data_IF_931712510423
#
_entry.id   IF_931712510423
#
_cell.length_a   1.000
_cell.length_b   1.000
_cell.length_c   1.000
_cell.angle_alpha   90.00
_cell.angle_beta   90.00
_cell.angle_gamma   90.00
#
_symmetry.space_group_name_H-M   'P 1'
#
loop_
_entity.id
_entity.type
_entity.pdbx_description
1 polymer ?
#
# COMPACT_ATOMS: atom_id res chain seq x y z
N UNK A 1 -16.42 15.43 -9.08
CA UNK A 1 -15.04 15.30 -9.54
C UNK A 1 -14.54 16.18 -10.25
N UNK A 2 -13.30 16.67 -9.16
CA UNK A 2 -12.31 17.76 -10.20
C UNK A 2 -11.81 17.32 -11.35
N UNK A 3 -11.91 17.72 -12.68
CA UNK A 3 -11.39 17.86 -13.48
C UNK A 3 -9.48 17.17 -13.56
N UNK A 4 -8.79 16.21 -13.32
CA UNK A 4 -7.83 16.15 -12.86
C UNK A 4 -7.01 16.64 -14.67
N UNK A 5 -5.90 17.95 -14.30
CA UNK A 5 -4.87 18.46 -15.25
C UNK A 5 -4.50 17.32 -16.12
N UNK A 6 -4.68 17.31 -17.40
CA UNK A 6 -3.95 16.01 -18.41
C UNK A 6 -2.58 16.39 -18.33
N UNK A 7 -1.91 17.53 -17.92
CA UNK A 7 -0.87 17.52 -17.91
C UNK A 7 0.01 17.31 -16.60
N UNK A 8 -0.66 17.78 -15.26
CA UNK A 8 -0.28 17.19 -14.27
C UNK A 8 -0.51 15.49 -13.88
N UNK A 9 -1.14 14.26 -14.41
CA UNK A 9 -1.33 13.49 -14.89
C UNK A 9 -0.21 12.49 -15.78
N UNK A 10 -0.18 13.76 -16.67
CA UNK A 10 1.16 13.07 -17.58
C UNK A 10 2.58 13.08 -17.00
N UNK A 11 2.79 13.98 -16.24
CA UNK A 11 3.91 13.99 -15.30
C UNK A 11 4.22 13.39 -14.09
N UNK A 12 3.14 12.88 -13.53
CA UNK A 12 3.36 11.59 -12.38
C UNK A 12 3.51 10.42 -12.92
N UNK A 13 2.93 10.14 -14.46
CA UNK A 13 3.52 8.99 -14.91
C UNK A 13 4.79 9.02 -15.56
N UNK A 14 5.19 9.81 -15.68
CA UNK A 14 6.73 9.95 -16.15
C UNK A 14 7.64 10.03 -15.03
N UNK A 15 7.03 10.45 -14.03
CA UNK A 15 8.08 10.26 -12.67
C UNK A 15 7.80 9.03 -12.31
N UNK A 16 6.58 7.97 -12.20
CA UNK A 16 6.65 6.71 -12.00
C UNK A 16 7.50 5.83 -12.78
N UNK A 17 7.72 6.31 -14.05
CA UNK A 17 8.69 5.38 -14.78
C UNK A 17 10.07 5.92 -14.41
N UNK A 18 10.40 7.06 -14.39
CA UNK A 18 11.92 7.32 -13.71
C UNK A 18 12.16 6.18 -12.72
N UNK A 19 11.18 6.66 -11.61
CA UNK A 19 11.57 5.53 -10.17
C UNK A 19 11.68 4.28 -10.58
N UNK A 20 10.29 3.86 -11.47
CA UNK A 20 10.86 2.53 -11.76
C UNK A 20 11.92 1.89 -12.70
N UNK A 21 12.64 2.74 -13.10
CA UNK A 21 13.79 2.50 -13.74
C UNK A 21 14.63 2.31 -13.20
N UNK A 22 14.84 3.71 -11.88
CA UNK A 22 15.95 3.63 -11.00
C UNK A 22 15.74 2.26 -9.83
N UNK A 23 14.51 1.46 -9.78
CA UNK A 23 14.38 0.42 -8.90
C UNK A 23 15.00 -0.46 -9.22
N UNK A 24 14.38 -0.72 -10.59
CA UNK A 24 14.60 -2.09 -11.01
C UNK A 24 16.16 -2.29 -11.61
N UNK A 25 17.43 -0.65 -11.83
CA UNK A 25 18.25 -0.77 -12.37
C UNK A 25 19.24 -2.18 -12.00
N UNK A 26 19.85 -2.69 -12.81
CA UNK A 26 20.59 -4.14 -12.73
C UNK A 26 19.74 -5.49 -12.64
N UNK A 27 18.31 -5.07 -12.51
CA UNK A 27 17.73 -6.88 -12.19
C UNK A 27 17.34 -7.03 -13.42
N UNK A 28 17.33 -9.01 -13.73
CA UNK A 28 17.15 -9.15 -14.92
C UNK A 28 15.29 -8.65 -15.13
N UNK A 29 15.30 -9.55 -16.81
CA UNK A 29 14.04 -8.86 -17.00
C UNK A 29 12.59 -9.35 -16.55
N UNK A 30 12.66 -10.69 -15.91
CA UNK A 30 11.90 -11.34 -15.49
C UNK A 30 11.65 -10.40 -13.64
N UNK A 31 12.66 -9.90 -13.02
CA UNK A 31 12.95 -9.21 -12.14
C UNK A 31 12.30 -7.60 -12.15
N UNK A 32 12.80 -7.34 -13.71
CA UNK A 32 12.08 -5.83 -13.38
C UNK A 32 10.84 -5.44 -13.86
N UNK A 33 10.11 -7.04 -14.01
CA UNK A 33 8.14 -7.00 -14.41
C UNK A 33 8.10 -6.98 -12.73
N UNK A 34 8.67 -7.82 -12.31
CA UNK A 34 8.19 -8.08 -10.86
C UNK A 34 8.22 -7.22 -9.75
N UNK A 35 9.65 -6.46 -9.76
CA UNK A 35 9.55 -5.39 -8.81
C UNK A 35 9.42 -3.85 -9.31
N UNK A 36 8.72 -4.52 -10.62
CA UNK A 36 8.42 -2.79 -10.93
C UNK A 36 7.25 -3.05 -10.79
N UNK A 37 6.29 -3.58 -10.11
CA UNK A 37 5.15 -3.38 -9.74
C UNK A 37 4.76 -2.53 -9.16
N UNK A 38 6.30 -2.60 -7.91
CA UNK A 38 5.74 -1.97 -6.27
C UNK A 38 5.65 -0.38 -6.86
N UNK A 39 6.22 0.47 -7.64
CA UNK A 39 6.16 1.38 -8.44
C UNK A 39 4.64 1.81 -9.03
N UNK A 40 3.43 2.49 -8.46
CA UNK A 40 2.55 2.66 -9.61
C UNK A 40 1.33 1.39 -8.55
N UNK A 41 1.58 0.59 -8.67
CA UNK A 41 1.07 -0.31 -8.35
C UNK A 41 0.43 -0.94 -9.49
N UNK A 42 0.80 -1.27 -10.36
CA UNK A 42 -0.76 -1.35 -12.00
C UNK A 42 -1.64 -0.33 -11.84
N UNK A 43 -1.19 1.12 -11.43
CA UNK A 43 -1.86 2.15 -11.63
C UNK A 43 -2.95 2.82 -10.67
N UNK A 44 -3.03 1.68 -9.17
CA UNK A 44 -3.68 1.73 -8.47
C UNK A 44 -3.28 3.12 -7.52
N UNK A 45 -1.95 3.06 -7.09
CA UNK A 45 -1.31 4.79 -6.44
C UNK A 45 -1.98 5.72 -7.23
N UNK A 46 -1.95 6.12 -8.68
CA UNK A 46 -2.17 6.71 -9.16
C UNK A 46 -4.05 7.13 -9.61
N UNK A 47 -4.59 6.40 -9.46
CA UNK A 47 -6.07 6.25 -9.06
C UNK A 47 -5.74 6.39 -7.50
N UNK A 48 -5.67 6.55 -6.66
CA UNK A 48 -6.17 6.55 -5.04
C UNK A 48 -5.54 7.97 -5.16
N UNK A 49 -4.43 8.44 -5.14
CA UNK A 49 -4.23 10.29 -5.57
C UNK A 49 -5.19 10.84 -6.04
N UNK A 50 -5.57 10.59 -7.23
CA UNK A 50 -6.22 10.88 -8.13
C UNK A 50 -8.19 11.36 -7.29
N UNK A 51 -8.21 10.44 -6.46
CA UNK A 51 -9.68 10.81 -6.17
C UNK A 51 -9.55 11.56 -4.50
N UNK A 52 -8.07 11.50 -4.41
CA UNK A 52 -8.08 11.67 -2.65
C UNK A 52 -7.71 13.44 -2.85
N UNK A 53 -8.11 14.21 -3.84
CA UNK A 53 -8.21 15.35 -4.62
C UNK A 53 -9.49 16.22 -2.81
N UNK A 54 -8.73 17.53 -2.50
CA UNK A 54 -9.44 18.23 -1.54
C UNK A 54 -9.22 17.83 -0.23
N UNK A 55 -8.62 16.09 0.08
CA UNK A 55 -8.40 15.70 1.42
C UNK A 55 -7.49 16.26 2.37
N UNK A 56 -6.25 15.86 1.10
CA UNK A 56 -4.61 15.78 1.67
C UNK A 56 -4.52 17.09 1.36
N UNK A 57 -4.32 17.85 2.53
CA UNK A 57 -3.93 19.16 2.96
C UNK A 57 -2.92 19.14 4.61
N UNK A 58 -1.73 20.35 4.70
CA UNK A 58 -1.57 20.16 5.92
C UNK A 58 -0.87 18.42 5.90
N UNK A 59 -1.18 18.62 7.47
CA UNK A 59 -0.13 17.14 7.70
C UNK A 59 -0.92 16.19 7.14
N UNK A 60 -0.49 14.50 6.32
CA UNK A 60 -0.63 13.72 6.13
C UNK A 60 0.53 13.29 6.88
N UNK A 61 -0.71 11.78 7.14
CA UNK A 61 0.01 10.37 7.69
C UNK A 61 -0.55 9.25 6.96
N UNK A 62 0.65 8.63 5.99
CA UNK A 62 0.77 7.17 5.04
C UNK A 62 1.17 5.99 6.80
N UNK A 63 0.32 5.04 7.14
CA UNK A 63 0.50 3.93 8.50
C UNK A 63 0.85 2.78 7.77
N UNK A 64 2.00 2.37 7.97
CA UNK A 64 2.19 0.99 7.48
C UNK A 64 2.89 1.36 5.78
N UNK A 65 3.54 2.16 6.00
CA UNK A 65 3.72 3.39 4.68
C UNK A 65 4.68 1.89 3.65
N UNK A 66 5.73 1.35 4.43
CA UNK A 66 6.41 0.27 3.39
C UNK A 66 7.47 0.64 3.22
N UNK A 67 8.39 1.00 2.53
CA UNK A 67 9.00 1.33 1.39
C UNK A 67 8.93 2.75 0.90
N UNK A 68 8.02 3.57 1.12
CA UNK A 68 7.47 4.53 0.88
C UNK A 68 7.17 5.10 -0.76
N UNK A 69 6.77 3.84 -1.39
CA UNK A 69 6.07 4.03 -3.11
C UNK A 69 4.66 5.10 -3.48
N UNK A 70 3.34 4.75 -2.08
CA UNK A 70 2.81 5.65 -1.96
C UNK A 70 3.29 6.93 -1.82
N UNK A 71 4.17 7.18 -0.44
CA UNK A 71 4.25 8.57 -0.33
C UNK A 71 5.04 9.03 -1.29
N UNK A 72 5.97 8.46 -2.53
CA UNK A 72 6.19 9.15 -3.33
C UNK A 72 5.55 10.02 -4.49
N UNK A 73 4.32 8.87 -4.43
CA UNK A 73 2.73 9.17 -5.49
C UNK A 73 2.23 10.22 -4.75
N UNK A 74 2.15 10.27 -3.34
CA UNK A 74 1.65 11.70 -2.59
C UNK A 74 2.17 12.96 -2.90
N UNK A 75 3.41 12.74 -2.44
CA UNK A 75 4.01 14.03 -2.90
C UNK A 75 4.47 14.67 -3.86
N UNK A 76 3.86 13.66 -5.49
CA UNK A 76 4.32 14.04 -6.23
C UNK A 76 2.78 15.28 -7.27
N UNK A 77 1.59 14.20 -6.35
CA UNK A 77 0.58 14.96 -6.84
C UNK A 77 0.16 16.05 -5.88
N UNK A 78 0.69 15.94 -3.86
CA UNK A 78 0.03 17.16 -3.24
C UNK A 78 1.51 18.03 -2.29
N UNK A 79 2.40 18.99 -3.37
CA UNK A 79 3.59 18.88 -3.08
C UNK A 79 3.99 19.82 -2.15
N UNK A 80 2.19 20.52 -1.53
CA UNK A 80 2.55 21.36 0.27
C UNK A 80 1.90 20.92 0.70
N UNK A 81 1.67 19.32 1.13
CA UNK A 81 1.34 18.56 1.87
C UNK A 81 2.62 18.29 3.17
N UNK A 82 2.64 18.01 4.30
CA UNK A 82 3.83 17.96 5.09
C UNK A 82 3.60 16.27 5.55
N UNK A 83 4.38 15.17 4.71
CA UNK A 83 4.34 13.98 4.34
C UNK A 83 4.97 13.23 5.98
N UNK A 84 4.43 12.31 6.34
CA UNK A 84 4.75 11.72 7.39
C UNK A 84 4.44 9.93 6.83
N UNK A 85 5.83 9.62 7.20
CA UNK A 85 5.47 8.09 6.84
C UNK A 85 5.62 7.31 8.31
N UNK A 86 4.86 6.56 8.64
CA UNK A 86 5.04 5.24 9.53
C UNK A 86 5.19 4.06 9.22
N UNK A 87 6.06 3.16 9.92
CA UNK A 87 6.48 1.99 9.91
C UNK A 87 7.30 1.49 10.65
N UNK A 88 6.55 0.14 11.76
CA UNK A 88 7.08 -1.06 12.40
C UNK A 88 8.72 -0.81 12.42
N UNK A 89 8.97 -0.84 11.20
CA UNK A 89 10.73 -0.59 10.68
C UNK A 89 11.20 -0.60 9.64
N UNK A 90 12.09 0.08 9.65
CA UNK A 90 12.86 0.57 8.20
C UNK A 90 13.74 -0.40 7.81
N UNK A 91 13.74 -1.40 8.19
CA UNK A 91 14.80 -2.76 7.90
C UNK A 91 14.60 -3.46 6.79
N UNK A 92 15.44 -4.45 6.50
CA UNK A 92 15.33 -5.38 4.69
C UNK A 92 14.49 -4.77 3.69
N UNK A 93 13.53 -4.80 3.58
CA UNK A 93 12.43 -4.76 2.65
C UNK A 93 12.38 -2.75 2.53
N UNK A 94 12.17 -2.50 3.68
CA UNK A 94 11.99 -1.51 3.81
C UNK A 94 13.48 -0.04 3.52
N UNK A 95 14.35 -0.86 3.86
CA UNK A 95 15.56 -0.18 4.19
C UNK A 95 15.44 0.93 2.81
N UNK A 96 15.31 0.45 1.62
CA UNK A 96 15.46 1.41 0.69
C UNK A 96 14.65 3.11 0.43
N UNK A 97 13.72 3.04 1.31
CA UNK A 97 12.44 3.88 1.39
C UNK A 97 13.69 5.37 1.68
N UNK A 98 14.42 5.96 2.29
CA UNK A 98 15.34 7.14 2.27
C UNK A 98 15.52 7.17 0.75
N UNK A 99 16.18 6.02 0.10
CA UNK A 99 16.85 6.52 -1.45
C UNK A 99 15.54 6.98 -2.53
N UNK A 100 14.86 6.06 -2.45
CA UNK A 100 13.35 5.86 -2.84
C UNK A 100 12.70 7.55 -3.28
N UNK A 101 12.66 8.15 -1.49
CA UNK A 101 12.26 9.30 -1.32
C UNK A 101 13.26 9.77 -1.92
N UNK A 102 14.66 10.05 -1.91
CA UNK A 102 15.46 11.14 -2.48
C UNK A 102 15.61 10.65 -4.03
N UNK A 103 15.53 9.81 -4.97
CA UNK A 103 15.29 9.25 -6.22
C UNK A 103 13.95 9.92 -6.33
N UNK A 104 12.93 10.26 -6.16
CA UNK A 104 11.52 10.83 -6.12
C UNK A 104 11.07 12.46 -5.93
N UNK A 105 12.44 12.74 -5.25
CA UNK A 105 12.60 14.68 -5.04
C UNK A 105 11.10 14.47 -4.14
N UNK A 106 10.81 13.71 -3.00
CA UNK A 106 9.79 13.78 -2.00
C UNK A 106 10.10 13.95 -0.59
N UNK A 107 10.09 14.75 0.03
CA UNK A 107 10.47 15.36 1.98
C UNK A 107 9.66 14.43 2.74
N UNK A 108 9.46 13.55 3.11
CA UNK A 108 8.88 12.46 4.10
C UNK A 108 9.37 12.56 5.82
N UNK A 109 8.76 13.01 7.00
CA UNK A 109 9.57 12.58 7.90
C UNK A 109 9.19 10.90 8.25
N UNK A 110 10.07 10.11 8.48
CA UNK A 110 9.99 8.97 8.61
C UNK A 110 10.18 8.67 10.26
N UNK A 111 8.86 7.97 10.65
CA UNK A 111 8.79 7.53 12.20
C UNK A 111 8.36 6.07 11.77
N UNK A 112 9.22 5.59 13.30
CA UNK A 112 9.54 3.93 13.33
C UNK A 112 8.54 4.06 14.72
N UNK A 113 7.38 3.49 14.53
CA UNK A 113 6.44 2.97 15.35
C UNK A 113 5.28 1.98 15.30
N UNK A 114 4.77 1.43 16.05
CA UNK A 114 3.91 0.15 15.55
C UNK A 114 2.98 1.38 15.97
N UNK A 115 1.37 1.08 14.51
CA UNK A 115 1.01 1.78 14.00
C UNK A 115 -0.95 1.26 15.25
N UNK A 116 -0.86 0.44 16.38
CA UNK A 116 -1.27 0.37 16.79
C UNK A 116 -1.14 1.30 18.03
N UNK A 117 -0.26 1.91 18.25
CA UNK A 117 0.17 2.88 19.28
C UNK A 117 1.02 4.13 18.48
N UNK A 118 0.53 4.82 17.85
CA UNK A 118 1.44 5.72 17.05
C UNK A 118 1.74 7.34 17.95
N UNK A 119 3.14 7.47 18.20
CA UNK A 119 3.19 8.67 18.65
C UNK A 119 3.08 9.74 18.83
N UNK A 120 2.04 10.35 18.21
CA UNK A 120 1.53 11.40 17.80
C UNK A 120 0.55 12.32 18.84
N UNK A 121 0.62 13.16 18.70
CA UNK A 121 -0.88 13.99 19.70
C UNK A 121 -1.82 13.56 18.85
N UNK A 122 -3.17 13.29 19.77
CA UNK A 122 -4.67 13.32 19.12
C UNK A 122 -4.73 14.73 18.35
N UNK A 123 -5.36 14.40 16.83
CA UNK A 123 -5.79 15.02 16.45
C UNK A 123 -5.12 16.38 15.26
N UNK A 124 -3.78 15.70 15.64
CA UNK A 124 -2.46 16.47 14.75
C UNK A 124 -2.24 16.25 13.18
N UNK A 125 -2.97 15.54 12.42
CA UNK A 125 -2.88 15.07 11.23
C UNK A 125 -4.29 15.66 10.53
N UNK A 126 -4.70 16.32 9.25
CA UNK A 126 -5.53 16.34 8.39
C UNK A 126 -5.90 15.32 7.58
N UNK A 127 -5.52 14.55 7.16
CA UNK A 127 -5.45 13.23 6.47
C UNK A 127 -4.93 12.03 7.29
N UNK A 128 -5.03 11.18 6.64
CA UNK A 128 -4.28 9.73 6.86
C UNK A 128 -4.69 8.95 6.21
N UNK A 129 -3.57 8.13 5.30
CA UNK A 129 -3.94 6.67 4.48
C UNK A 129 -3.26 5.60 4.88
N UNK A 130 -3.87 4.53 4.85
CA UNK A 130 -2.79 3.04 4.73
C UNK A 130 -3.17 2.61 3.50
N UNK A 131 -1.79 2.34 2.23
CA UNK A 131 -2.06 2.06 1.38
C UNK A 131 -1.52 0.23 1.57
N UNK A 132 -2.39 -0.73 1.37
CA UNK A 132 -1.91 -2.31 1.06
C UNK A 132 -1.64 -2.58 2.74
N UNK A 133 -1.22 -1.79 3.54
CA UNK A 133 -0.59 -2.00 4.73
C UNK A 133 -1.15 -2.92 5.37
N UNK A 134 -2.67 -2.92 5.88
CA UNK A 134 -3.37 -3.71 6.12
C UNK A 134 -3.49 -5.10 6.46
N UNK A 135 -3.48 -5.70 5.15
CA UNK A 135 -3.20 -7.07 4.39
C UNK A 135 -2.08 -7.76 5.19
N UNK A 136 -0.66 -7.37 5.01
CA UNK A 136 0.55 -7.15 6.31
C UNK A 136 0.58 -7.25 7.50
N UNK A 137 -0.41 -6.37 8.25
CA UNK A 137 -1.01 -6.28 9.61
C UNK A 137 -1.81 -7.35 9.88
N UNK A 138 -2.51 -7.83 9.23
CA UNK A 138 -3.54 -8.93 9.73
C UNK A 138 -2.74 -9.80 9.55
N UNK A 139 -2.00 -10.29 8.35
CA UNK A 139 -0.75 -11.37 8.72
C UNK A 139 0.25 -11.87 9.92
N UNK A 140 1.10 -10.91 9.97
CA UNK A 140 1.56 -10.43 11.13
C UNK A 140 0.84 -10.60 12.65
N UNK A 141 -0.09 -10.01 12.58
CA UNK A 141 -0.33 -9.36 13.58
C UNK A 141 -1.91 -9.66 14.19
N UNK A 142 -2.77 -10.17 13.53
CA UNK A 142 -4.18 -10.80 13.53
C UNK A 142 -5.35 -9.40 13.16
N UNK A 143 -6.42 -9.81 13.32
CA UNK A 143 -7.66 -8.66 12.83
C UNK A 143 -7.55 -7.58 14.09
N UNK A 144 -7.20 -8.04 15.39
CA UNK A 144 -7.51 -7.14 15.97
C UNK A 144 -6.72 -6.11 16.38
N UNK A 145 -5.38 -6.21 15.85
CA UNK A 145 -4.29 -4.98 15.60
C UNK A 145 -4.72 -4.40 14.47
N UNK A 146 -5.99 -4.53 13.26
CA UNK A 146 -6.48 -3.73 12.26
C UNK A 146 -7.59 -2.31 12.94
N UNK A 147 -8.41 -3.16 14.05
CA UNK A 147 -9.04 -2.09 14.58
C UNK A 147 -8.34 -1.29 15.12
N UNK A 148 -6.80 -1.98 16.34
CA UNK A 148 -6.56 -1.17 17.35
C UNK A 148 -5.96 -0.01 16.62
N UNK A 149 -5.12 -0.38 14.98
CA UNK A 149 -4.37 0.97 14.06
C UNK A 149 -5.00 1.52 13.81
N UNK A 150 -6.58 1.30 13.27
CA UNK A 150 -7.47 2.23 12.75
C UNK A 150 -8.21 3.24 13.97
N UNK A 151 -8.58 2.88 15.24
CA UNK A 151 -8.18 3.71 15.92
C UNK A 151 -7.58 4.72 16.38
N UNK A 152 -6.36 4.39 16.54
CA UNK A 152 -5.18 5.23 16.66
C UNK A 152 -5.00 6.08 15.60
N UNK A 153 -5.22 5.59 14.18
CA UNK A 153 -5.01 6.70 13.28
C UNK A 153 -6.11 7.48 13.32
N UNK A 154 -7.60 7.02 13.73
CA UNK A 154 -8.74 8.35 14.17
C UNK A 154 -8.52 9.05 14.99
N UNK A 155 -7.75 8.51 16.20
CA UNK A 155 -7.37 9.79 17.30
C UNK A 155 -6.85 10.62 16.71
N UNK A 156 -5.24 10.09 16.29
CA UNK A 156 -4.42 10.83 15.91
C UNK A 156 -4.80 11.95 14.25
N UNK A 157 -6.56 12.27 14.08
CA UNK A 157 -6.71 12.44 12.98
C UNK A 157 -7.53 13.50 13.64
N UNK A 158 -7.48 14.84 12.80
CA UNK A 158 -8.69 16.37 13.34
C UNK A 158 -9.71 15.84 12.76
N UNK A 159 -10.37 16.51 14.12
CA UNK A 159 -12.11 16.19 13.81
C UNK A 159 -12.46 17.14 12.12
N UNK A 160 -13.33 16.48 11.51
CA UNK A 160 -13.57 17.30 9.85
C UNK A 160 -11.81 16.31 8.78
N UNK A 161 -10.91 16.07 9.72
CA UNK A 161 -10.30 14.90 8.78
C UNK A 161 -10.51 14.14 7.90
N UNK A 162 -9.93 13.19 7.17
CA UNK A 162 -9.62 12.10 6.47
C UNK A 162 -9.19 11.39 6.92
N UNK A 163 -9.86 9.50 7.20
CA UNK A 163 -9.32 8.47 7.13
C UNK A 163 -9.10 8.12 5.82
N UNK A 164 -8.36 7.58 5.24
CA UNK A 164 -8.51 6.74 3.77
C UNK A 164 -7.88 5.52 3.90
N UNK A 165 -8.48 4.14 4.00
CA UNK A 165 -7.81 2.98 3.91
C UNK A 165 -8.28 2.19 2.20
N UNK A 166 -6.98 1.84 1.90
CA UNK A 166 -7.13 1.04 0.72
C UNK A 166 -6.27 -0.50 0.52
N UNK A 167 -7.37 -0.99 -0.06
CA UNK A 167 -6.69 -2.67 0.69
C UNK A 167 -7.30 -3.70 -0.63
N UNK A 168 -7.17 -4.58 -0.60
CA UNK A 168 -7.49 -6.00 -1.55
C UNK A 168 -9.12 -6.59 -0.52
N UNK A 169 -8.61 -6.25 0.48
CA UNK A 169 -10.01 -6.30 1.60
C UNK A 169 -11.38 -5.84 0.60
N UNK A 170 -12.91 -6.72 0.86
CA UNK A 170 -14.13 -6.34 0.93
C UNK A 170 -14.63 -4.92 1.21
N UNK A 171 -15.65 -4.35 0.88
CA UNK A 171 -15.94 -3.23 1.20
C UNK A 171 -16.48 -3.28 2.57
N UNK A 172 -17.46 -4.49 3.21
CA UNK A 172 -17.97 -5.11 4.41
C UNK A 172 -16.67 -5.18 5.42
N UNK A 173 -15.84 -5.28 4.86
CA UNK A 173 -14.64 -5.70 5.68
C UNK A 173 -13.94 -4.61 6.31
N UNK A 174 -13.54 -3.52 5.44
CA UNK A 174 -12.98 -2.54 5.12
C UNK A 174 -13.98 -1.52 6.46
N UNK A 175 -15.15 -1.49 6.46
CA UNK A 175 -16.03 -1.16 6.92
C UNK A 175 -16.70 -1.18 8.72
N UNK A 176 -16.35 -2.50 8.69
CA UNK A 176 -16.28 -2.72 9.98
C UNK A 176 -15.17 -2.48 10.94
N UNK A 177 -14.03 -2.08 9.97
CA UNK A 177 -12.79 -1.57 10.94
C UNK A 177 -13.25 0.14 11.23
N UNK A 178 -13.93 0.55 10.61
CA UNK A 178 -14.77 2.05 11.35
C UNK A 178 -16.01 2.06 11.83
N UNK A 179 -16.50 0.79 12.09
CA UNK A 179 -18.65 0.78 12.51
C UNK A 179 -18.52 1.29 13.98
N UNK A 180 -17.22 1.66 14.78
CA UNK A 180 -17.34 1.67 16.53
C UNK A 180 -16.40 3.17 16.48
N UNK A 181 -16.08 3.85 15.42
CA UNK A 181 -15.54 5.14 15.33
C UNK A 181 -16.36 6.30 14.99
N UNK A 182 -16.41 7.35 15.34
CA UNK A 182 -17.02 8.72 15.32
C UNK A 182 -16.69 9.33 13.91
N UNK A 183 -17.08 8.87 12.64
CA UNK A 183 -16.79 8.66 11.31
C UNK A 183 -18.61 9.03 10.58
N UNK A 184 -17.79 9.56 9.78
CA UNK A 184 -18.66 9.32 7.99
C UNK A 184 -18.44 8.77 7.07
N UNK A 185 -19.04 7.52 6.41
CA UNK A 185 -18.45 7.35 5.28
C UNK A 185 -18.62 8.10 3.83
N UNK A 186 -17.80 9.17 3.46
CA UNK A 186 -18.03 9.66 2.09
C UNK A 186 -17.52 9.36 0.92
N UNK A 187 -16.55 8.40 1.05
CA UNK A 187 -16.52 7.77 -0.81
C UNK A 187 -15.88 6.36 -0.56
N UNK A 188 -16.23 5.47 -1.54
CA UNK A 188 -16.52 4.43 -1.53
C UNK A 188 -16.09 3.91 -3.38
N UNK A 189 -15.09 3.46 -3.61
CA UNK A 189 -14.54 3.62 -5.01
C UNK A 189 -13.40 2.32 -5.21
N UNK A 190 -13.48 0.99 -6.23
CA UNK A 190 -12.74 0.57 -6.63
C UNK A 190 -11.62 0.37 -8.12
N UNK A 191 -10.60 -0.15 -7.59
CA UNK A 191 -9.65 -0.07 -8.90
C UNK A 191 -9.25 -1.64 -9.09
N UNK A 192 -9.44 -2.27 -10.19
CA UNK A 192 -8.36 -3.17 -10.93
C UNK A 192 -7.63 -2.97 -12.23
N UNK A 193 -6.34 -3.31 -11.05
CA UNK A 193 -5.02 -3.23 -12.00
C UNK A 193 -5.04 -3.89 -13.10
N UNK A 194 -4.51 -3.58 -14.30
CA UNK A 194 -4.30 -3.95 -15.49
C UNK A 194 -2.61 -4.58 -15.60
N UNK A 195 -2.65 -5.72 -14.70
CA UNK A 195 -1.42 -6.35 -14.82
C UNK A 195 -1.97 -7.40 -15.57
N UNK A 196 -0.89 -7.92 -16.11
CA UNK A 196 -1.16 -8.88 -17.17
C UNK A 196 0.05 -9.93 -17.55
N UNK A 197 0.53 -10.59 -16.11
CA UNK A 197 1.79 -11.72 -16.03
C UNK A 197 1.82 -13.19 -16.89
N UNK A 198 2.68 -13.12 -17.90
CA UNK A 198 3.41 -14.36 -18.65
C UNK A 198 4.08 -15.37 -17.67
N UNK A 199 3.86 -16.68 -17.47
CA UNK A 199 4.18 -17.71 -16.91
C UNK A 199 5.47 -17.61 -16.68
N UNK A 200 6.52 -17.35 -17.00
CA UNK A 200 8.08 -17.04 -16.18
C UNK A 200 8.24 -15.93 -15.48
N UNK A 201 7.03 -14.43 -15.63
CA UNK A 201 6.82 -13.91 -14.56
C UNK A 201 6.43 -13.86 -12.97
N UNK A 202 5.32 -14.73 -13.60
CA UNK A 202 4.54 -15.26 -12.72
C UNK A 202 5.37 -16.37 -11.78
N UNK A 203 5.79 -17.07 -11.73
CA UNK A 203 6.87 -18.24 -11.57
C UNK A 203 7.77 -17.39 -10.70
N UNK A 204 8.48 -16.34 -11.21
CA UNK A 204 9.46 -15.76 -10.62
C UNK A 204 8.97 -15.04 -8.90
N UNK A 205 7.91 -14.18 -9.64
CA UNK A 205 7.01 -13.66 -8.46
C UNK A 205 6.71 -14.67 -7.21
N UNK A 206 5.85 -15.59 -7.84
CA UNK A 206 5.83 -16.47 -6.56
C UNK A 206 6.43 -16.96 -6.04
N UNK A 207 7.80 -17.32 -6.81
CA UNK A 207 8.95 -17.94 -5.47
C UNK A 207 9.45 -16.09 -4.34
N UNK A 208 9.24 -14.98 -4.98
CA UNK A 208 9.64 -13.95 -4.15
C UNK A 208 8.34 -13.85 -3.25
N UNK A 209 7.55 -14.13 -3.81
CA UNK A 209 6.24 -13.75 -2.57
C UNK A 209 5.72 -14.59 -1.34
N UNK A 210 6.03 -16.30 -2.07
CA UNK A 210 6.11 -17.18 -0.58
C UNK A 210 7.02 -16.57 0.38
N UNK A 211 8.08 -16.12 0.09
CA UNK A 211 9.61 -16.16 1.03
C UNK A 211 9.19 -15.04 1.78
N UNK A 212 8.44 -13.55 0.66
CA UNK A 212 8.13 -12.33 1.47
C UNK A 212 6.94 -12.64 2.74
N UNK A 213 6.07 -12.79 2.29
CA UNK A 213 4.24 -13.94 3.13
C UNK A 213 5.39 -14.74 4.52
N UNK A 214 6.27 -15.34 4.17
CA UNK A 214 6.35 -16.27 5.80
C UNK A 214 7.45 -15.26 6.60
N UNK A 215 8.51 -14.28 6.09
CA UNK A 215 8.99 -13.70 6.81
C UNK A 215 7.59 -12.41 7.33
N UNK A 216 6.45 -12.21 6.61
CA UNK A 216 5.74 -11.46 7.23
C UNK A 216 4.60 -11.78 8.39
N UNK A 217 4.62 -13.28 8.37
CA UNK A 217 4.28 -14.11 9.29
C UNK A 217 4.58 -14.34 10.45
N UNK A 218 5.42 -14.00 10.98
CA UNK A 218 6.20 -13.55 11.49
C UNK A 218 6.57 -14.92 12.41
N UNK A 219 6.26 -15.98 12.14
CA UNK A 219 6.59 -17.66 12.53
C UNK A 219 7.98 -17.35 13.53
N UNK A 220 8.40 -17.73 14.54
CA UNK A 220 9.14 -18.62 15.70
C UNK A 220 9.93 -19.62 15.31
N UNK A 221 9.23 -20.58 14.76
CA UNK A 221 9.79 -21.60 14.75
C UNK A 221 9.69 -21.70 13.33
N UNK A 222 10.85 -22.76 12.90
CA UNK A 222 11.75 -22.99 11.19
C UNK A 222 10.72 -24.26 10.76
N UNK A 223 9.82 -24.94 11.50
CA UNK A 223 9.21 -26.02 11.04
C UNK A 223 7.86 -25.37 10.60
N UNK A 224 7.02 -24.47 11.20
CA UNK A 224 6.35 -23.40 11.15
C UNK A 224 6.48 -22.62 9.65
N UNK A 225 7.52 -21.96 9.81
CA UNK A 225 8.10 -21.17 8.41
C UNK A 225 7.62 -21.98 7.44
N UNK A 226 8.86 -23.31 7.21
CA UNK A 226 8.52 -24.15 6.28
C UNK A 226 7.10 -24.92 5.79
N UNK A 227 6.54 -24.70 6.60
CA UNK A 227 4.91 -24.78 6.17
C UNK A 227 3.84 -23.70 5.99
N UNK A 228 4.30 -22.76 6.39
CA UNK A 228 3.98 -21.78 5.54
C UNK A 228 3.78 -20.95 4.30
N UNK A 229 5.20 -21.26 4.25
CA UNK A 229 6.15 -21.20 2.38
C UNK A 229 5.38 -21.92 1.70
N UNK A 230 5.47 -23.26 2.33
CA UNK A 230 5.03 -24.51 1.02
C UNK A 230 3.65 -24.16 0.71
N UNK A 231 2.56 -24.10 1.70
CA UNK A 231 1.49 -23.68 1.58
C UNK A 231 0.87 -22.61 0.66
N UNK A 232 1.31 -21.74 0.97
CA UNK A 232 1.40 -20.20 0.34
C UNK A 232 1.89 -20.39 -1.40
N UNK A 233 3.25 -21.09 -1.61
CA UNK A 233 3.73 -21.34 -2.86
C UNK A 233 3.01 -21.82 -3.39
N UNK A 234 2.26 -22.95 -2.84
CA UNK A 234 1.23 -23.96 -3.69
C UNK A 234 -0.01 -23.75 -4.37
N UNK A 235 -0.99 -22.91 -2.72
CA UNK A 235 -1.99 -22.00 -3.22
C UNK A 235 -2.23 -20.89 -4.29
N UNK A 236 -0.64 -20.25 -4.86
CA UNK A 236 -0.21 -18.95 -5.24
C UNK A 236 -0.16 -20.27 -6.89
N UNK A 237 0.79 -21.12 -6.79
CA UNK A 237 1.29 -21.78 -7.59
C UNK A 237 -0.33 -22.49 -8.48
N UNK A 238 -1.16 -23.17 -7.49
CA UNK A 238 -2.55 -23.43 -7.94
C UNK A 238 -3.31 -22.48 -9.05
N UNK A 239 -3.37 -21.47 -8.59
CA UNK A 239 -4.05 -20.19 -9.06
C UNK A 239 -3.59 -19.58 -10.19
N UNK A 240 -2.33 -19.39 -10.21
CA UNK A 240 -1.91 -19.15 -11.74
C UNK A 240 -2.06 -20.51 -12.67
N UNK A 241 -1.81 -21.56 -11.92
CA UNK A 241 -2.22 -22.51 -13.41
C UNK A 241 -3.23 -22.36 -13.78
N UNK A 242 -4.61 -22.38 -12.43
CA UNK A 242 -5.59 -21.78 -13.26
C UNK A 242 -5.99 -20.44 -13.96
N UNK A 243 -5.44 -19.88 -13.58
CA UNK A 243 -5.54 -18.39 -14.28
C UNK A 243 -5.08 -18.04 -15.65
N UNK A 244 -4.11 -19.11 -15.99
CA UNK A 244 -3.20 -19.35 -17.06
C UNK A 244 -4.32 -20.27 -18.21
N UNK A 245 -4.89 -21.55 -17.90
CA UNK A 245 -4.99 -21.85 -18.31
C UNK A 245 -6.77 -21.22 -18.73
N UNK A 246 -7.26 -20.23 -18.14
CA UNK A 246 -8.73 -20.01 -18.26
C UNK A 246 -8.90 -18.42 -19.19
N UNK A 247 -7.49 -17.97 -19.04
CA UNK A 247 -7.59 -16.48 -19.74
C UNK A 247 -6.31 -16.18 -20.06
N UNK A 248 -4.96 -16.83 -20.16
CA UNK A 248 -4.00 -16.88 -20.75
C UNK A 248 -2.88 -15.99 -20.15
N UNK A 249 -3.36 -15.35 -19.19
CA UNK A 249 -2.04 -14.59 -18.28
C UNK A 249 -2.28 -14.74 -16.72
N UNK A 250 -1.70 -14.22 -15.55
CA UNK A 250 -1.87 -14.48 -14.49
C UNK A 250 -1.68 -13.24 -13.54
N UNK A 251 -2.93 -12.94 -12.83
CA UNK A 251 -3.06 -11.54 -12.07
C UNK A 251 -2.82 -11.52 -10.93
N UNK A 252 -1.77 -10.99 -10.18
CA UNK A 252 -0.87 -11.32 -8.90
C UNK A 252 -1.53 -10.63 -7.84
N UNK A 253 -2.76 -9.53 -8.03
CA UNK A 253 -3.03 -8.58 -7.11
C UNK A 253 -4.75 -8.51 -7.48
N UNK A 254 -5.46 -8.64 -6.54
CA UNK A 254 -7.00 -8.29 -6.76
C UNK A 254 -7.56 -7.01 -7.09
N UNK A 255 -8.15 -6.51 -6.90
CA UNK A 255 -9.01 -5.21 -7.07
C UNK A 255 -8.92 -4.63 -6.15
N UNK A 256 -8.10 -3.48 -5.55
CA UNK A 256 -7.70 -2.43 -4.88
C UNK A 256 -8.71 -1.88 -4.12
N UNK A 257 -9.57 -1.71 -3.20
CA UNK A 257 -10.70 -1.10 -2.56
C UNK A 257 -10.64 -0.11 -1.80
N UNK A 258 -10.74 1.46 -2.36
CA UNK A 258 -11.04 2.30 -0.65
C UNK A 258 -11.86 2.81 -0.19
N UNK A 259 -12.09 2.78 0.89
CA UNK A 259 -13.21 3.36 1.77
C UNK A 259 -12.31 4.99 2.47
N UNK A 260 -13.18 6.03 2.40
CA UNK A 260 -12.76 7.03 2.65
C UNK A 260 -13.90 7.56 3.78
N UNK A 261 -13.31 7.30 5.12
CA UNK A 261 -14.23 8.15 6.09
C UNK A 261 -13.96 9.85 6.72
N UNK A 262 -14.80 10.39 7.09
CA UNK A 262 -14.26 11.88 7.33
C UNK A 262 -14.93 11.71 9.13
N UNK A 263 -13.82 12.35 9.91
CA UNK A 263 -13.89 12.28 11.44
C UNK A 263 -14.85 13.57 11.96
N UNK A 264 -15.98 13.25 12.69
CA UNK A 264 -16.44 13.91 13.08
C UNK A 264 -16.34 14.86 14.10
#
# INVERSE_FOLDING_TARGET
MATIDPGHEQAIINREEDLREWFTHGKDELMREVDGIDMGWGGSQRWATSNMSDMVSGRHLDFACGYGTFLAQIGWRFPRASLFGLNIDYRGPHACIRRLLDKAGVRVALVQADACAMPFPVGCFSSISCFLGLQDMKIGFGEESLRTAVSEAVRVLKPGGYLILLDEFAFDFLLTLVENECVEVVLQDEYVPDIKWRRPVAEAAIKVYSECWTAQSRAKDVAKRDSVHRETYQRMKADMEQQLGNKGFYVPHGTVRMVVVRKI
#
